data_IF_696553435483
#
_entry.id   IF_696553435483
#
_cell.length_a   1.000
_cell.length_b   1.000
_cell.length_c   1.000
_cell.angle_alpha   90.00
_cell.angle_beta   90.00
_cell.angle_gamma   90.00
#
_symmetry.space_group_name_H-M   'P 1'
#
loop_
_entity.id
_entity.type
_entity.pdbx_description
1 polymer ?
#
# COMPACT_ATOMS: atom_id res chain seq x y z
N UNK A 1 -19.25 15.37 -38.94
CA UNK A 1 -20.11 15.73 -38.35
C UNK A 1 -21.71 15.26 -37.32
N UNK A 2 -21.05 14.38 -37.07
CA UNK A 2 -21.70 14.12 -35.53
C UNK A 2 -21.09 15.13 -34.45
N UNK A 3 -19.94 15.14 -34.35
CA UNK A 3 -19.10 15.83 -33.31
C UNK A 3 -19.24 17.07 -32.93
N UNK A 4 -19.80 17.64 -33.77
CA UNK A 4 -19.83 19.23 -33.63
C UNK A 4 -21.37 19.74 -33.27
N UNK A 5 -22.57 18.65 -33.47
CA UNK A 5 -23.65 18.36 -33.00
C UNK A 5 -23.82 17.95 -31.53
N UNK A 6 -22.85 16.99 -31.13
CA UNK A 6 -22.44 16.95 -29.80
C UNK A 6 -22.32 17.80 -29.16
N UNK A 7 -20.79 18.55 -29.34
CA UNK A 7 -20.52 20.00 -28.43
C UNK A 7 -21.27 20.96 -28.36
N UNK A 8 -22.28 21.10 -29.67
CA UNK A 8 -23.32 22.34 -29.70
C UNK A 8 -24.17 22.21 -28.49
N UNK A 9 -24.83 20.48 -28.38
CA UNK A 9 -25.69 20.53 -27.21
C UNK A 9 -24.92 20.05 -26.11
N UNK A 10 -23.91 20.19 -25.82
CA UNK A 10 -23.29 20.03 -24.58
C UNK A 10 -23.01 21.29 -24.26
N UNK A 11 -22.92 22.40 -24.81
CA UNK A 11 -22.93 23.74 -24.46
C UNK A 11 -23.75 24.50 -24.34
N UNK A 12 -25.19 24.59 -24.38
CA UNK A 12 -26.16 24.49 -24.99
C UNK A 12 -27.05 24.39 -23.01
N UNK A 13 -26.27 22.45 -23.35
CA UNK A 13 -27.04 22.41 -21.40
C UNK A 13 -25.72 22.84 -20.65
N UNK A 14 -24.80 23.06 -20.56
CA UNK A 14 -23.83 24.56 -19.75
C UNK A 14 -24.35 25.71 -19.45
N UNK A 15 -24.82 25.90 -20.45
CA UNK A 15 -25.25 27.26 -20.84
C UNK A 15 -26.51 27.78 -19.74
N UNK A 16 -27.50 26.69 -19.67
CA UNK A 16 -28.93 26.57 -18.95
C UNK A 16 -28.57 25.67 -17.25
N UNK A 17 -27.22 25.47 -17.07
CA UNK A 17 -27.27 25.16 -15.94
C UNK A 17 -26.91 26.58 -15.43
N UNK A 18 -25.67 27.07 -16.07
CA UNK A 18 -25.04 28.64 -15.72
C UNK A 18 -26.59 29.42 -15.60
N UNK A 19 -27.23 29.68 -16.27
CA UNK A 19 -28.16 30.51 -15.63
C UNK A 19 -29.37 29.76 -14.93
N UNK A 20 -29.78 28.52 -14.55
CA UNK A 20 -30.26 28.10 -13.05
C UNK A 20 -29.34 28.25 -11.90
N UNK A 21 -28.25 28.23 -12.10
CA UNK A 21 -27.10 28.90 -11.41
C UNK A 21 -27.32 30.84 -10.40
N UNK A 22 -27.09 31.33 -11.93
CA UNK A 22 -27.17 32.73 -11.51
C UNK A 22 -28.62 32.70 -10.78
N UNK A 23 -29.62 32.09 -11.07
CA UNK A 23 -31.37 32.39 -10.62
C UNK A 23 -31.19 31.70 -8.96
N UNK A 24 -30.29 31.47 -8.70
CA UNK A 24 -30.25 30.59 -7.42
C UNK A 24 -30.13 31.57 -6.26
N UNK A 25 -31.12 31.81 -5.71
CA UNK A 25 -31.27 33.03 -4.41
C UNK A 25 -31.18 32.32 -3.36
N UNK A 26 -29.84 32.80 -2.82
CA UNK A 26 -29.65 32.31 -1.12
C UNK A 26 -30.63 32.39 -0.15
N UNK A 27 -31.72 31.25 0.26
CA UNK A 27 -32.52 31.10 1.28
C UNK A 27 -31.69 31.76 2.46
N UNK A 28 -32.29 32.60 2.95
CA UNK A 28 -32.11 33.39 4.33
C UNK A 28 -33.03 32.62 5.30
N UNK A 29 -31.05 31.46 5.97
CA UNK A 29 -32.07 30.77 7.20
C UNK A 29 -32.68 31.25 8.39
N UNK A 30 -33.69 31.00 7.92
CA UNK A 30 -34.93 30.79 9.19
C UNK A 30 -34.72 30.17 10.70
N UNK A 31 -34.21 30.51 11.38
CA UNK A 31 -33.37 29.57 12.62
C UNK A 31 -34.81 29.17 13.13
N UNK A 32 -35.35 30.14 13.39
CA UNK A 32 -36.71 29.79 14.14
C UNK A 32 -36.77 29.83 15.41
N UNK A 33 -35.46 30.28 16.27
CA UNK A 33 -34.90 30.12 17.72
C UNK A 33 -35.46 30.52 18.23
N UNK A 34 -36.28 31.90 18.26
CA UNK A 34 -37.33 32.08 19.15
C UNK A 34 -39.11 31.17 19.34
N UNK A 35 -38.88 30.61 18.23
CA UNK A 35 -39.92 29.19 18.70
C UNK A 35 -39.71 28.37 19.46
N UNK A 36 -37.89 27.53 20.25
CA UNK A 36 -37.37 26.83 20.02
C UNK A 36 -37.23 27.55 21.89
N UNK A 37 -36.87 28.38 21.52
CA UNK A 37 -36.21 29.08 23.23
C UNK A 37 -37.44 29.98 23.95
N UNK A 38 -38.74 29.27 24.24
CA UNK A 38 -39.78 30.14 25.09
C UNK A 38 -39.27 31.24 26.55
N UNK A 39 -38.32 31.04 27.04
CA UNK A 39 -38.07 31.19 28.42
C UNK A 39 -36.30 31.57 27.68
N UNK A 40 -36.12 32.21 26.74
CA UNK A 40 -35.06 33.30 26.31
C UNK A 40 -33.99 32.74 26.87
N UNK A 41 -33.65 31.36 27.24
CA UNK A 41 -32.10 30.66 27.93
C UNK A 41 -30.85 30.76 27.11
N UNK A 42 -31.10 31.66 25.81
CA UNK A 42 -30.09 32.09 24.96
C UNK A 42 -29.17 33.49 25.52
N UNK A 43 -30.47 34.29 25.49
CA UNK A 43 -29.80 35.45 26.73
C UNK A 43 -29.15 35.03 27.81
N UNK A 44 -29.40 34.63 28.94
CA UNK A 44 -28.89 34.26 29.95
C UNK A 44 -27.72 33.44 29.30
N UNK A 45 -27.33 32.42 28.54
CA UNK A 45 -26.55 31.77 28.32
C UNK A 45 -25.27 33.15 28.00
N UNK A 46 -25.62 33.78 26.80
CA UNK A 46 -24.97 35.48 26.63
C UNK A 46 -24.51 36.01 27.80
N UNK A 47 -25.19 36.07 28.59
CA UNK A 47 -24.68 37.06 29.48
C UNK A 47 -23.98 36.44 30.07
N UNK A 48 -24.20 35.18 30.79
CA UNK A 48 -22.91 34.57 31.74
C UNK A 48 -21.84 34.24 30.32
N UNK A 49 -22.13 34.03 29.51
CA UNK A 49 -20.56 34.54 28.93
C UNK A 49 -19.87 35.82 28.55
N UNK A 50 -20.36 37.02 28.73
CA UNK A 50 -20.16 38.21 28.52
C UNK A 50 -19.29 38.21 30.32
N UNK A 51 -20.12 37.59 31.00
CA UNK A 51 -19.91 38.07 32.43
C UNK A 51 -18.66 37.14 32.94
N UNK A 52 -18.44 35.75 32.20
CA UNK A 52 -17.52 35.59 32.21
C UNK A 52 -16.32 35.97 31.43
N UNK A 53 -16.49 36.62 30.53
CA UNK A 53 -15.28 36.99 29.73
C UNK A 53 -14.91 38.21 30.81
N UNK A 54 -15.92 39.21 31.09
CA UNK A 54 -15.45 40.03 31.96
C UNK A 54 -14.70 40.23 33.29
N UNK A 55 -15.37 39.34 33.78
CA UNK A 55 -15.19 39.24 35.43
C UNK A 55 -14.46 37.55 35.59
N UNK A 56 -14.56 36.81 34.51
CA UNK A 56 -13.60 35.69 34.24
C UNK A 56 -12.07 36.28 34.25
N UNK A 57 -11.23 36.07 35.77
CA UNK A 57 -9.73 35.50 35.61
C UNK A 57 -9.12 34.61 34.68
N UNK A 58 -8.62 35.16 33.90
CA UNK A 58 -7.65 34.13 33.18
C UNK A 58 -6.94 33.96 33.61
N UNK A 59 -6.63 33.95 35.11
CA UNK A 59 -5.90 33.36 35.87
C UNK A 59 -6.33 32.24 36.40
N UNK A 60 -5.69 30.74 36.20
CA UNK A 60 -6.87 30.09 36.29
C UNK A 60 -6.77 29.16 37.75
N UNK A 61 -8.05 29.63 37.83
CA UNK A 61 -7.79 29.06 39.35
C UNK A 61 -8.76 27.98 39.27
N UNK A 62 -7.97 26.50 38.83
CA UNK A 62 -8.75 25.52 38.90
C UNK A 62 -9.18 24.39 40.22
N UNK A 63 -10.10 24.98 40.92
CA UNK A 63 -10.77 24.35 42.42
C UNK A 63 -11.69 23.24 41.37
N UNK A 64 -12.35 23.29 40.16
CA UNK A 64 -13.32 21.94 39.58
C UNK A 64 -12.54 20.95 39.39
N UNK A 65 -12.53 19.92 40.39
CA UNK A 65 -11.55 18.20 40.23
C UNK A 65 -11.48 17.52 38.84
N UNK A 66 -10.50 18.59 37.98
CA UNK A 66 -10.03 18.37 37.11
C UNK A 66 -8.33 18.63 36.83
N UNK A 67 -7.94 17.88 37.69
CA UNK A 67 -6.47 17.57 37.29
C UNK A 67 -5.64 17.92 35.51
N UNK A 68 -5.96 19.19 35.57
CA UNK A 68 -4.94 18.68 33.89
C UNK A 68 -3.12 18.84 34.49
N UNK A 69 -2.41 18.91 33.78
CA UNK A 69 -0.93 18.28 34.14
C UNK A 69 -0.40 20.06 34.16
N UNK A 70 -1.16 21.24 34.51
CA UNK A 70 -0.81 21.98 34.42
C UNK A 70 -0.51 22.32 36.20
N UNK A 71 -1.05 21.55 37.38
CA UNK A 71 -0.85 21.64 38.75
C UNK A 71 0.24 20.88 39.24
N UNK A 72 1.10 19.99 38.12
CA UNK A 72 2.01 19.14 38.65
C UNK A 72 3.33 20.29 38.59
N UNK A 73 3.19 21.24 37.62
CA UNK A 73 4.16 22.33 37.80
C UNK A 73 4.57 23.13 39.20
N UNK A 74 3.52 23.17 40.12
CA UNK A 74 3.78 23.52 41.13
C UNK A 74 4.60 23.47 42.78
N UNK A 75 4.95 22.09 42.55
CA UNK A 75 4.96 21.00 43.88
C UNK A 75 6.85 20.12 43.17
N UNK A 76 7.18 20.49 42.33
CA UNK A 76 8.85 19.87 42.15
C UNK A 76 9.21 19.22 40.86
N UNK A 77 10.12 18.45 40.42
CA UNK A 77 10.42 18.10 39.38
C UNK A 77 9.93 17.10 38.84
N UNK A 78 9.11 17.41 37.40
CA UNK A 78 8.35 16.85 36.67
C UNK A 78 8.30 16.32 35.33
N UNK A 79 7.72 15.22 34.51
CA UNK A 79 8.05 14.74 32.91
C UNK A 79 6.94 14.52 32.94
N UNK A 80 6.97 15.27 31.25
CA UNK A 80 6.08 14.70 30.39
C UNK A 80 7.01 13.63 29.18
N UNK A 81 6.12 12.12 29.03
CA UNK A 81 6.69 11.74 27.95
C UNK A 81 5.96 10.99 26.79
N UNK A 82 6.13 10.48 25.44
CA UNK A 82 5.37 10.37 24.29
C UNK A 82 6.42 9.23 24.03
N UNK A 83 5.56 8.55 23.70
CA UNK A 83 5.93 7.14 22.40
C UNK A 83 5.64 7.63 20.92
N UNK A 84 5.76 7.72 19.95
CA UNK A 84 5.47 8.16 18.40
C UNK A 84 5.96 6.82 17.61
N UNK A 85 5.05 5.55 17.89
CA UNK A 85 5.75 5.17 16.40
C UNK A 85 5.70 5.44 14.81
N UNK A 86 6.34 4.66 14.39
CA UNK A 86 6.60 5.15 12.82
C UNK A 86 5.50 5.29 12.00
N UNK A 87 4.93 6.51 11.13
CA UNK A 87 3.70 6.59 10.78
C UNK A 87 3.32 5.20 9.57
N UNK A 88 4.41 4.43 9.13
CA UNK A 88 3.80 3.23 8.53
C UNK A 88 3.14 2.30 9.17
N UNK A 89 3.62 2.44 10.77
CA UNK A 89 2.90 1.43 11.24
C UNK A 89 1.29 1.30 11.47
N UNK A 90 0.81 2.86 11.14
CA UNK A 90 -0.62 3.09 11.39
C UNK A 90 -0.95 3.30 13.10
N UNK A 91 -0.06 2.87 13.84
CA UNK A 91 -0.29 3.29 15.31
C UNK A 91 -0.50 4.37 16.50
N UNK A 92 -1.09 4.91 17.11
CA UNK A 92 -1.15 5.87 17.63
C UNK A 92 -0.24 6.18 18.29
N UNK A 93 0.24 7.30 18.69
CA UNK A 93 1.03 7.68 19.70
C UNK A 93 0.48 7.54 21.31
N UNK A 94 1.45 7.21 22.15
CA UNK A 94 1.26 6.64 23.25
C UNK A 94 1.84 7.61 24.25
N UNK A 95 0.75 8.21 25.34
CA UNK A 95 1.39 8.94 26.35
C UNK A 95 1.96 7.93 27.85
N UNK A 96 3.20 8.30 28.26
CA UNK A 96 3.88 7.80 29.05
C UNK A 96 3.99 7.41 30.17
N UNK A 97 3.00 8.59 30.59
CA UNK A 97 2.48 8.97 32.06
C UNK A 97 1.52 7.76 32.16
N UNK A 98 0.70 7.37 31.32
CA UNK A 98 -0.52 6.59 31.67
C UNK A 98 -0.40 5.07 31.39
N UNK A 99 1.38 4.55 30.96
CA UNK A 99 1.30 3.41 30.74
C UNK A 99 1.83 2.79 31.74
N UNK A 100 1.73 1.36 31.87
CA UNK A 100 2.77 0.51 32.94
C UNK A 100 3.86 0.63 32.50
N UNK A 101 4.53 0.26 33.62
CA UNK A 101 6.26 0.24 33.45
C UNK A 101 7.08 -1.03 32.42
N UNK A 102 6.12 -1.48 31.63
CA UNK A 102 6.66 -2.10 30.15
C UNK A 102 5.83 -1.55 29.30
N UNK A 103 6.18 -1.64 28.09
CA UNK A 103 5.58 -0.80 26.57
C UNK A 103 5.97 -1.13 25.39
N UNK A 104 5.29 -2.00 24.96
CA UNK A 104 5.84 -2.42 23.75
C UNK A 104 5.59 -1.48 22.56
N UNK A 105 7.05 -1.19 21.88
CA UNK A 105 6.98 -0.36 20.42
C UNK A 105 7.84 -0.78 19.49
N UNK A 106 6.46 -0.26 17.71
CA UNK A 106 7.79 -0.70 16.67
C UNK A 106 9.14 -0.41 16.81
N UNK A 107 9.61 -0.92 16.48
CA UNK A 107 11.38 -0.48 15.70
C UNK A 107 11.49 0.55 14.90
N UNK A 108 12.22 1.46 15.46
CA UNK A 108 12.28 3.04 15.20
C UNK A 108 11.45 3.82 15.47
N UNK A 109 10.54 4.04 16.71
CA UNK A 109 9.84 4.85 17.05
C UNK A 109 10.33 5.83 18.04
N UNK A 110 10.19 6.70 17.94
CA UNK A 110 10.31 8.52 18.89
C UNK A 110 9.79 8.33 20.64
N UNK A 111 10.45 8.73 21.20
CA UNK A 111 10.99 8.55 22.34
C UNK A 111 10.73 9.88 22.81
N UNK A 112 10.32 10.56 23.00
CA UNK A 112 10.10 12.52 23.42
C UNK A 112 9.63 12.51 24.86
N UNK A 113 10.59 13.20 25.48
CA UNK A 113 10.71 13.12 26.93
C UNK A 113 10.56 15.09 27.14
N UNK A 114 9.96 15.30 28.13
CA UNK A 114 10.32 17.07 28.05
C UNK A 114 10.27 16.93 29.88
N UNK A 115 11.09 17.56 30.05
CA UNK A 115 11.88 17.25 31.71
C UNK A 115 11.34 18.79 32.06
N UNK A 116 10.57 19.09 33.43
CA UNK A 116 10.41 19.94 33.96
C UNK A 116 11.27 20.20 35.49
N UNK A 117 11.73 21.25 35.83
CA UNK A 117 12.28 21.69 36.92
C UNK A 117 13.73 22.27 37.25
N UNK A 118 14.59 22.08 38.58
CA UNK A 118 15.67 22.74 38.18
C UNK A 118 16.29 22.27 37.51
N UNK A 119 17.55 22.80 37.12
CA UNK A 119 18.73 22.13 36.25
C UNK A 119 18.91 20.88 37.01
N UNK A 120 19.67 19.81 36.37
CA UNK A 120 20.57 18.67 36.78
C UNK A 120 19.23 18.09 37.83
N UNK A 121 17.70 18.49 38.07
CA UNK A 121 16.89 17.84 38.99
C UNK A 121 16.38 16.10 38.48
N UNK A 122 16.33 15.92 37.40
CA UNK A 122 16.19 14.98 36.64
C UNK A 122 17.43 14.34 35.69
N UNK A 123 17.37 13.69 35.58
CA UNK A 123 18.56 12.69 34.56
C UNK A 123 17.31 11.64 33.65
N UNK A 124 18.31 11.37 32.55
CA UNK A 124 17.49 10.53 31.77
C UNK A 124 18.88 9.31 31.21
N UNK A 125 18.69 8.02 31.65
CA UNK A 125 19.33 6.75 31.49
C UNK A 125 18.94 5.82 30.81
N UNK A 126 19.04 5.54 29.43
CA UNK A 126 18.31 4.52 28.52
C UNK A 126 19.40 3.58 28.08
N UNK A 127 18.76 2.62 27.26
CA UNK A 127 19.65 1.39 26.81
C UNK A 127 18.92 1.06 25.57
N UNK A 128 18.13 1.81 24.78
CA UNK A 128 17.34 1.38 23.62
C UNK A 128 17.48 2.04 22.54
N UNK A 129 19.03 2.89 22.46
CA UNK A 129 19.67 2.99 21.61
C UNK A 129 21.33 2.93 22.06
N UNK A 130 22.47 3.24 21.41
CA UNK A 130 23.69 3.06 21.34
C UNK A 130 24.38 4.25 21.69
N UNK A 131 23.95 5.20 21.26
CA UNK A 131 24.35 6.73 21.58
C UNK A 131 23.18 8.14 21.67
N UNK A 132 23.11 8.63 23.36
CA UNK A 132 22.29 9.56 23.24
C UNK A 132 22.16 11.14 22.08
N UNK A 133 21.54 11.37 21.53
CA UNK A 133 21.98 12.64 20.64
C UNK A 133 21.87 13.75 21.50
N UNK A 134 22.45 13.94 23.09
CA UNK A 134 22.07 15.08 23.88
C UNK A 134 23.01 14.60 25.40
N UNK A 135 22.53 15.96 26.07
CA UNK A 135 23.18 14.88 27.47
C UNK A 135 22.23 15.06 28.08
N UNK A 136 22.33 14.23 29.31
CA UNK A 136 21.26 13.28 29.77
C UNK A 136 20.36 14.14 30.60
N UNK A 137 20.37 15.64 31.06
CA UNK A 137 19.79 16.34 31.84
C UNK A 137 19.15 17.82 30.53
N UNK A 138 19.17 17.34 29.78
CA UNK A 138 18.70 18.56 28.23
C UNK A 138 17.37 18.38 28.45
N UNK A 139 16.34 19.37 28.78
CA UNK A 139 15.09 19.66 29.00
C UNK A 139 14.09 18.64 27.90
N UNK A 140 14.46 18.36 26.65
CA UNK A 140 14.18 17.93 26.21
C UNK A 140 14.83 16.54 25.64
N UNK A 141 14.47 15.31 25.65
CA UNK A 141 15.24 14.18 25.11
C UNK A 141 14.41 13.53 23.97
N UNK A 142 14.85 13.62 22.92
CA UNK A 142 14.39 12.58 21.88
C UNK A 142 15.81 11.18 21.76
N UNK A 143 14.84 10.43 21.80
CA UNK A 143 15.07 9.02 21.41
C UNK A 143 14.79 8.07 20.10
N UNK A 144 15.40 7.22 19.55
CA UNK A 144 15.00 6.23 18.93
C UNK A 144 15.11 4.81 19.14
N UNK A 145 14.02 4.30 19.27
CA UNK A 145 13.93 2.70 20.05
C UNK A 145 14.75 1.97 18.83
N UNK A 146 15.93 1.95 18.82
CA UNK A 146 17.00 0.46 17.93
C UNK A 146 17.14 -0.70 18.40
N UNK A 147 16.72 -0.85 19.77
CA UNK A 147 16.60 -2.43 20.72
C UNK A 147 15.67 -2.29 21.70
N UNK A 148 15.07 -3.12 22.39
CA UNK A 148 15.02 -3.57 23.51
C UNK A 148 16.11 -3.11 24.59
N UNK A 149 15.49 -2.00 25.59
CA UNK A 149 16.15 -1.57 26.63
C UNK A 149 15.18 -0.52 27.71
N UNK A 150 16.01 -0.99 28.73
CA UNK A 150 15.37 0.20 29.74
C UNK A 150 15.24 1.56 29.33
N UNK A 151 14.35 2.61 29.71
CA UNK A 151 14.45 4.21 29.94
C UNK A 151 14.19 4.55 31.12
N UNK A 152 14.99 4.94 32.10
CA UNK A 152 14.81 5.35 33.31
C UNK A 152 14.81 7.34 33.38
N UNK A 153 13.57 7.74 34.02
CA UNK A 153 13.92 8.67 34.81
C UNK A 153 14.60 9.26 36.32
N UNK A 154 16.04 9.26 36.60
CA UNK A 154 16.53 9.89 38.25
C UNK A 154 15.89 10.67 38.84
N UNK A 155 15.51 11.07 39.79
CA UNK A 155 14.94 12.43 40.72
C UNK A 155 13.58 11.77 41.47
N UNK A 156 13.13 13.36 41.96
CA UNK A 156 12.45 13.04 43.33
C UNK A 156 10.83 12.29 42.12
N UNK A 157 10.42 12.53 41.05
CA UNK A 157 9.74 12.30 40.50
C UNK A 157 10.08 10.96 39.30
N UNK A 158 10.83 10.53 39.33
CA UNK A 158 11.69 9.42 38.42
C UNK A 158 10.49 8.16 38.44
N UNK A 159 10.96 7.48 37.22
CA UNK A 159 10.31 6.51 36.74
C UNK A 159 11.05 5.54 35.83
N UNK A 160 11.35 4.04 35.84
CA UNK A 160 11.81 3.17 34.98
C UNK A 160 10.50 2.39 33.91
N UNK A 161 10.98 2.33 32.90
CA UNK A 161 10.10 1.29 31.84
C UNK A 161 11.40 0.60 31.00
N UNK A 162 10.51 -0.76 30.94
CA UNK A 162 11.00 -1.70 30.48
C UNK A 162 10.32 -1.64 28.95
N UNK A 163 11.28 -0.83 27.63
CA UNK A 163 10.69 -0.52 26.51
C UNK A 163 11.27 -2.05 25.82
N UNK A 164 9.90 -2.92 25.27
CA UNK A 164 10.17 -3.80 24.50
C UNK A 164 10.42 -3.50 22.92
N UNK A 165 11.41 -3.61 21.96
CA UNK A 165 11.14 -3.26 20.62
C UNK A 165 10.15 -4.64 20.13
N UNK A 166 9.03 -3.76 19.22
CA UNK A 166 8.34 -5.20 17.93
C UNK A 166 9.81 -4.62 16.68
N UNK A 167 10.57 -5.85 17.14
CA UNK A 167 11.00 -5.86 15.36
C UNK A 167 10.08 -5.40 14.28
N UNK A 168 10.74 -4.98 12.87
CA UNK A 168 9.88 -5.17 12.21
C UNK A 168 10.62 -6.34 10.58
N UNK A 169 9.81 -6.74 10.59
CA UNK A 169 10.06 -8.51 9.79
C UNK A 169 9.65 -8.31 8.30
N UNK A 170 10.52 -8.99 7.64
CA UNK A 170 9.94 -8.37 6.22
C UNK A 170 8.85 -9.33 5.76
N UNK A 171 8.62 -9.14 4.37
CA UNK A 171 6.95 -9.51 4.21
C UNK A 171 7.54 -10.73 3.71
N UNK A 172 6.26 -11.76 3.87
CA UNK A 172 6.03 -13.17 3.22
C UNK A 172 5.12 -12.94 1.96
N UNK A 173 5.65 -14.57 1.15
CA UNK A 173 4.52 -14.27 -0.32
C UNK A 173 4.54 -15.32 -0.14
N UNK A 174 2.92 -16.14 -0.83
CA UNK A 174 3.19 -17.32 -0.81
C UNK A 174 2.26 -17.70 -2.13
N UNK A 175 2.71 -18.04 -3.40
CA UNK A 175 1.76 -19.12 -4.27
C UNK A 175 0.60 -20.02 -3.66
N UNK A 176 -0.78 -19.77 -3.59
CA UNK A 176 -1.61 -20.54 -3.37
C UNK A 176 -2.22 -21.60 -4.63
N UNK A 177 -1.65 -22.85 -4.54
CA UNK A 177 -2.19 -23.74 -5.44
C UNK A 177 -1.78 -23.61 -6.67
N UNK A 178 -2.87 -24.58 -7.73
CA UNK A 178 -2.81 -24.58 -9.04
C UNK A 178 -2.59 -22.96 -9.58
N UNK A 179 -1.86 -23.53 -11.16
CA UNK A 179 -2.30 -22.27 -11.90
C UNK A 179 -3.56 -22.89 -12.79
N UNK A 180 -4.36 -21.80 -12.85
CA UNK A 180 -5.60 -21.82 -13.75
C UNK A 180 -5.35 -20.92 -15.25
N UNK A 181 -6.21 -21.13 -16.14
CA UNK A 181 -6.17 -20.41 -16.93
C UNK A 181 -7.82 -19.97 -17.71
N UNK A 182 -8.10 -19.09 -18.02
CA UNK A 182 -9.39 -18.47 -18.57
C UNK A 182 -9.53 -19.01 -20.13
N UNK A 183 -10.47 -19.24 -21.13
CA UNK A 183 -10.21 -19.64 -21.92
C UNK A 183 -9.48 -18.88 -23.58
N UNK A 184 -9.69 -17.27 -23.04
CA UNK A 184 -8.84 -16.70 -23.71
C UNK A 184 -7.45 -16.81 -23.67
N UNK A 185 -6.53 -17.58 -22.85
CA UNK A 185 -5.49 -17.76 -22.57
C UNK A 185 -4.75 -17.02 -21.00
N UNK A 186 -5.80 -16.28 -20.49
CA UNK A 186 -5.29 -15.36 -19.41
C UNK A 186 -4.88 -16.16 -18.35
N UNK A 187 -3.59 -15.86 -17.68
CA UNK A 187 -3.15 -16.20 -16.54
C UNK A 187 -4.43 -16.27 -14.95
N UNK A 188 -4.39 -17.25 -14.19
CA UNK A 188 -4.65 -16.36 -13.51
C UNK A 188 -3.83 -17.57 -11.74
N UNK A 189 -3.36 -16.57 -11.21
CA UNK A 189 -2.52 -17.51 -10.08
C UNK A 189 -2.69 -17.31 -8.48
N UNK A 190 -3.41 -17.55 -7.60
CA UNK A 190 -3.25 -17.12 -6.71
C UNK A 190 -2.39 -16.73 -5.83
N UNK A 191 -1.83 -16.02 -4.90
CA UNK A 191 -1.41 -15.87 -3.86
C UNK A 191 -1.77 -14.42 -2.53
N UNK A 192 -1.07 -15.47 -1.52
CA UNK A 192 -0.96 -14.66 -0.13
C UNK A 192 -0.06 -14.12 -0.03
N UNK A 193 -0.39 -12.35 0.63
CA UNK A 193 1.20 -12.12 0.87
C UNK A 193 0.87 -11.11 2.21
N UNK A 194 1.61 -11.50 3.30
CA UNK A 194 1.29 -11.14 4.64
C UNK A 194 3.05 -10.29 5.31
N UNK A 195 2.37 -9.23 5.88
CA UNK A 195 3.46 -8.76 6.30
C UNK A 195 2.90 -8.41 8.43
N UNK A 196 4.08 -7.59 9.17
CA UNK A 196 3.69 -7.36 10.14
C UNK A 196 2.92 -5.73 10.52
N UNK A 197 3.31 -4.79 9.38
CA UNK A 197 2.58 -3.55 9.46
C UNK A 197 1.62 -3.50 8.23
N UNK A 198 2.36 -3.70 6.80
CA UNK A 198 1.58 -3.83 5.64
C UNK A 198 2.16 -3.86 4.40
N UNK A 199 2.30 -4.98 3.66
CA UNK A 199 2.90 -5.24 1.82
C UNK A 199 2.18 -3.33 1.69
N UNK A 200 3.41 -3.45 0.52
CA UNK A 200 2.61 -1.50 0.24
C UNK A 200 3.29 -1.82 -1.35
N UNK A 201 3.93 -3.13 -1.71
CA UNK A 201 4.62 -3.35 -3.01
C UNK A 201 4.98 -4.58 -3.19
N UNK A 202 5.27 -5.08 -4.76
CA UNK A 202 5.79 -6.70 -4.93
C UNK A 202 5.68 -6.56 -6.53
N UNK A 203 6.66 -7.44 -6.98
CA UNK A 203 6.47 -7.80 -8.50
C UNK A 203 6.49 -9.39 -8.79
N UNK A 204 5.90 -9.38 -9.61
CA UNK A 204 6.18 -11.01 -10.26
C UNK A 204 7.14 -10.67 -11.12
N UNK A 205 7.77 -11.77 -11.34
CA UNK A 205 8.92 -12.41 -12.45
C UNK A 205 8.73 -13.85 -12.98
N UNK A 206 8.75 -13.60 -14.37
CA UNK A 206 8.56 -14.90 -15.13
C UNK A 206 9.75 -15.35 -16.01
N UNK A 207 10.45 -16.18 -15.36
CA UNK A 207 12.09 -16.87 -16.30
C UNK A 207 11.22 -17.68 -17.41
N UNK A 208 12.18 -17.60 -18.36
CA UNK A 208 11.96 -18.74 -19.10
C UNK A 208 12.89 -19.96 -18.56
N UNK A 209 12.79 -21.47 -18.53
CA UNK A 209 13.30 -22.20 -17.74
C UNK A 209 13.48 -23.39 -19.07
N UNK A 210 14.64 -22.98 -19.72
CA UNK A 210 15.40 -23.60 -20.72
C UNK A 210 15.78 -24.91 -20.62
N UNK A 211 16.08 -25.28 -19.35
CA UNK A 211 16.43 -26.90 -18.90
C UNK A 211 15.49 -27.75 -19.15
N UNK A 212 14.09 -27.12 -19.02
CA UNK A 212 12.78 -27.90 -19.33
C UNK A 212 12.02 -27.72 -20.45
N UNK A 213 12.81 -26.92 -21.47
CA UNK A 213 12.32 -26.91 -22.83
C UNK A 213 12.80 -28.15 -23.43
N UNK A 214 11.81 -28.34 -24.31
CA UNK A 214 11.92 -30.11 -25.21
C UNK A 214 12.40 -29.15 -26.80
N UNK A 215 13.60 -29.11 -26.63
CA UNK A 215 14.62 -29.26 -27.81
C UNK A 215 14.25 -29.56 -29.09
N UNK A 216 12.91 -29.17 -30.04
CA UNK A 216 12.55 -30.06 -31.01
C UNK A 216 12.08 -29.49 -32.00
N UNK A 217 11.89 -29.69 -33.14
CA UNK A 217 11.68 -28.68 -34.49
C UNK A 217 12.56 -27.48 -34.50
N UNK A 218 11.72 -25.92 -34.54
CA UNK A 218 12.00 -24.76 -34.00
C UNK A 218 12.97 -24.20 -32.89
N UNK A 219 12.61 -25.19 -32.02
CA UNK A 219 13.10 -24.60 -30.57
C UNK A 219 14.70 -25.57 -30.30
N UNK A 220 15.27 -26.31 -31.50
CA UNK A 220 16.69 -27.33 -31.32
C UNK A 220 17.43 -26.19 -31.09
N UNK A 221 17.64 -25.23 -32.14
CA UNK A 221 18.45 -24.00 -31.23
C UNK A 221 18.48 -22.89 -30.94
N UNK A 222 19.14 -22.38 -29.72
CA UNK A 222 18.78 -21.59 -28.60
C UNK A 222 17.92 -19.95 -28.62
N UNK A 223 17.38 -19.62 -28.10
CA UNK A 223 16.66 -18.63 -28.30
C UNK A 223 17.28 -17.82 -28.36
N UNK A 224 16.55 -16.35 -29.09
CA UNK A 224 17.50 -15.11 -29.05
C UNK A 224 16.97 -14.26 -27.38
N UNK A 225 17.73 -13.91 -26.86
CA UNK A 225 17.62 -13.46 -25.39
C UNK A 225 17.07 -12.45 -25.33
N UNK A 226 15.94 -12.73 -24.55
CA UNK A 226 15.03 -11.79 -23.89
C UNK A 226 15.19 -11.61 -22.51
N UNK A 227 14.71 -10.71 -22.09
CA UNK A 227 14.83 -10.03 -20.70
C UNK A 227 13.05 -10.87 -20.05
N UNK A 228 13.59 -11.39 -18.80
CA UNK A 228 12.38 -11.50 -17.94
C UNK A 228 11.11 -10.65 -17.85
N UNK A 229 10.25 -11.55 -17.85
CA UNK A 229 8.46 -10.54 -17.68
C UNK A 229 8.37 -10.28 -16.26
N UNK A 230 8.91 -8.85 -16.05
CA UNK A 230 8.40 -8.22 -15.10
C UNK A 230 7.04 -7.64 -14.63
N UNK A 231 6.55 -7.59 -13.82
CA UNK A 231 5.26 -6.62 -13.21
C UNK A 231 4.71 -6.91 -12.35
N UNK A 232 3.86 -5.57 -11.71
CA UNK A 232 3.47 -5.56 -9.92
C UNK A 232 2.24 -6.58 -9.72
N UNK A 233 2.73 -7.01 -8.57
CA UNK A 233 1.51 -7.98 -8.29
C UNK A 233 0.37 -7.08 -7.83
N UNK A 234 -0.72 -7.72 -7.74
CA UNK A 234 -2.20 -7.19 -7.59
C UNK A 234 -2.31 -6.61 -6.47
N UNK A 235 -2.46 -5.31 -5.45
CA UNK A 235 -2.78 -5.27 -3.75
C UNK A 235 -4.15 -5.22 -3.58
N UNK A 236 -4.47 -5.46 -2.45
CA UNK A 236 -5.97 -5.26 -2.21
C UNK A 236 -6.52 -4.07 -2.03
N UNK A 237 -7.55 -3.47 -2.05
CA UNK A 237 -7.54 -2.27 -1.74
C UNK A 237 -8.39 -1.84 -0.71
N UNK A 238 -8.56 -3.10 0.29
CA UNK A 238 -10.12 -3.16 1.41
C UNK A 238 -8.48 -3.63 2.38
N UNK A 239 -8.56 -2.77 3.89
CA UNK A 239 -8.16 -3.62 4.88
C UNK A 239 -6.75 -2.93 5.14
N UNK A 240 -6.20 -3.33 6.17
CA UNK A 240 -4.91 -3.15 6.41
C UNK A 240 -3.81 -3.46 5.72
N UNK A 241 -3.87 -4.39 5.01
CA UNK A 241 -2.69 -4.85 4.00
C UNK A 241 -1.81 -5.96 4.70
N UNK A 242 -2.25 -6.21 6.22
CA UNK A 242 -0.95 -7.07 6.54
C UNK A 242 -1.40 -8.25 6.32
N UNK A 243 -2.36 -8.82 6.03
CA UNK A 243 -2.71 -10.16 5.47
C UNK A 243 -3.44 -10.03 4.11
N UNK A 244 -3.24 -10.40 2.98
CA UNK A 244 -4.17 -10.63 1.74
C UNK A 244 -3.93 -11.67 0.69
N UNK A 245 -5.17 -12.02 0.07
CA UNK A 245 -5.18 -12.98 -0.75
C UNK A 245 -5.81 -12.38 -1.72
N UNK A 246 -4.86 -12.53 -3.22
CA UNK A 246 -5.18 -11.88 -4.13
C UNK A 246 -4.91 -13.33 -5.53
N UNK A 247 -5.43 -12.77 -6.64
CA UNK A 247 -5.29 -13.33 -7.99
C UNK A 247 -4.24 -12.69 -8.72
N UNK A 248 -3.22 -12.90 -8.89
CA UNK A 248 -2.80 -12.22 -10.24
C UNK A 248 -3.19 -13.12 -11.51
N UNK A 249 -2.96 -12.15 -12.53
CA UNK A 249 -4.51 -12.30 -13.51
C UNK A 249 -3.57 -11.46 -15.01
N UNK A 250 -3.06 -12.00 -15.43
CA UNK A 250 -2.34 -11.22 -16.90
C UNK A 250 -2.55 -12.05 -18.36
N UNK A 251 -2.44 -11.73 -19.61
CA UNK A 251 -2.46 -12.22 -20.72
C UNK A 251 -1.44 -12.14 -21.63
N UNK A 252 -0.60 -13.17 -21.44
CA UNK A 252 0.50 -14.02 -22.08
C UNK A 252 0.08 -14.62 -23.55
N UNK A 253 -0.99 -14.74 -23.67
CA UNK A 253 -1.17 -15.12 -25.64
C UNK A 253 -0.76 -15.17 -26.21
N UNK A 254 0.24 -13.87 -26.18
CA UNK A 254 0.59 -13.20 -27.21
C UNK A 254 2.20 -12.90 -27.12
N UNK A 255 2.62 -13.30 -25.78
CA UNK A 255 3.91 -13.64 -25.87
C UNK A 255 4.60 -14.46 -26.24
N UNK A 256 6.15 -14.09 -26.59
CA UNK A 256 7.02 -15.30 -27.27
C UNK A 256 7.08 -16.47 -26.40
N UNK A 257 7.02 -16.45 -25.11
CA UNK A 257 6.97 -17.71 -24.19
C UNK A 257 5.95 -18.08 -24.30
N UNK A 258 4.38 -18.22 -24.49
CA UNK A 258 3.24 -18.43 -24.67
C UNK A 258 3.40 -20.23 -24.85
N UNK A 259 2.95 -21.55 -24.01
CA UNK A 259 3.08 -22.49 -23.92
C UNK A 259 4.24 -23.02 -23.74
N UNK A 260 5.26 -22.23 -23.25
CA UNK A 260 6.91 -22.85 -23.26
C UNK A 260 6.89 -22.86 -21.46
N UNK A 261 7.94 -23.81 -20.93
CA UNK A 261 8.26 -23.78 -19.70
C UNK A 261 8.80 -22.58 -18.93
N UNK A 262 8.41 -22.06 -17.88
CA UNK A 262 9.04 -21.15 -17.61
C UNK A 262 8.49 -21.12 -15.77
N UNK A 263 9.40 -20.56 -15.10
CA UNK A 263 9.74 -20.16 -13.47
C UNK A 263 8.70 -19.04 -13.40
N UNK A 264 8.25 -18.97 -12.29
CA UNK A 264 7.57 -17.01 -11.92
C UNK A 264 7.97 -17.29 -10.37
N UNK A 265 7.89 -16.14 -9.81
CA UNK A 265 8.44 -16.14 -8.23
C UNK A 265 8.02 -14.44 -8.30
N UNK A 266 7.43 -14.88 -7.06
CA UNK A 266 6.81 -13.58 -6.60
C UNK A 266 7.52 -12.53 -5.14
N UNK A 267 7.42 -11.08 -5.54
CA UNK A 267 8.46 -10.96 -4.73
C UNK A 267 7.61 -9.52 -3.93
N UNK A 268 7.41 -9.72 -2.67
CA UNK A 268 6.22 -8.62 -1.91
C UNK A 268 7.39 -7.84 -0.95
N UNK A 269 6.90 -6.47 -0.97
CA UNK A 269 8.19 -5.06 0.17
C UNK A 269 6.99 -4.23 0.56
N UNK A 270 7.73 -4.57 1.96
CA UNK A 270 7.11 -3.04 2.74
C UNK A 270 7.36 -1.63 2.89
N UNK A 271 6.66 -0.72 3.50
CA UNK A 271 7.60 0.32 3.81
C UNK A 271 8.70 0.87 3.84
N UNK A 272 9.54 0.37 4.70
CA UNK A 272 11.09 -0.12 4.64
C UNK A 272 11.94 -0.92 3.63
N UNK A 273 11.27 -1.22 2.73
CA UNK A 273 11.43 -1.57 1.32
C UNK A 273 12.44 -2.80 2.04
N UNK A 274 11.79 -3.54 2.76
CA UNK A 274 12.34 -5.08 2.78
C UNK A 274 11.39 -5.71 1.81
N UNK A 275 12.16 -7.06 1.71
CA UNK A 275 11.29 -7.60 0.54
C UNK A 275 11.45 -9.19 1.09
N UNK A 276 10.23 -9.89 0.65
CA UNK A 276 9.83 -11.33 0.86
C UNK A 276 9.85 -11.56 -0.41
N UNK A 277 10.26 -13.32 -0.53
CA UNK A 277 10.00 -13.57 -2.14
C UNK A 277 9.03 -14.89 -1.47
N UNK A 278 8.53 -15.16 -2.97
CA UNK A 278 7.96 -16.82 -2.90
C UNK A 278 8.94 -18.00 -3.25
N UNK A 279 8.67 -19.04 -3.02
CA UNK A 279 9.45 -20.28 -3.52
C UNK A 279 8.86 -20.05 -5.19
N UNK A 280 10.29 -20.30 -5.42
CA UNK A 280 9.88 -20.87 -7.44
C UNK A 280 8.71 -21.71 -7.60
N UNK A 281 7.79 -21.15 -8.53
CA UNK A 281 6.89 -22.10 -9.08
C UNK A 281 6.98 -22.69 -10.67
N UNK A 282 7.18 -23.51 -11.11
CA UNK A 282 7.66 -24.02 -12.20
C UNK A 282 5.92 -24.64 -13.01
N UNK A 283 5.72 -23.94 -14.29
CA UNK A 283 4.15 -23.55 -15.00
C UNK A 283 4.79 -23.70 -16.45
N UNK A 284 4.06 -23.90 -17.02
CA UNK A 284 3.96 -23.89 -18.77
C UNK A 284 3.07 -22.03 -19.10
N UNK A 285 3.85 -21.38 -19.37
CA UNK A 285 3.03 -20.15 -19.25
C UNK A 285 1.89 -20.20 -20.28
N UNK A 286 0.70 -19.79 -19.74
CA UNK A 286 -0.30 -19.76 -20.51
C UNK A 286 -0.44 -18.68 -22.12
N UNK A 287 -1.35 -20.20 -22.92
CA UNK A 287 -1.18 -19.24 -24.43
C UNK A 287 -2.63 -19.65 -24.73
N UNK A 288 -3.17 -18.77 -25.80
CA UNK A 288 -4.18 -19.23 -26.70
C UNK A 288 -4.51 -20.51 -26.97
N UNK A 289 -5.49 -20.57 -26.63
CA UNK A 289 -5.92 -22.50 -27.74
C UNK A 289 -6.42 -22.79 -28.96
N UNK A 290 -5.86 -22.84 -29.75
CA UNK A 290 -6.76 -23.25 -30.97
C UNK A 290 -7.29 -24.75 -31.58
N UNK A 291 -8.36 -25.00 -31.33
CA UNK A 291 -8.68 -26.23 -31.54
C UNK A 291 -8.71 -26.46 -33.60
N UNK A 292 -8.46 -25.60 -34.15
CA UNK A 292 -8.45 -25.82 -35.60
C UNK A 292 -6.91 -26.47 -35.91
N UNK A 293 -6.59 -27.14 -36.79
CA UNK A 293 -5.28 -27.51 -36.63
C UNK A 293 -4.61 -26.58 -37.36
N UNK A 294 -5.00 -26.04 -38.46
CA UNK A 294 -3.98 -25.36 -38.95
C UNK A 294 -3.78 -23.70 -38.08
N UNK A 295 -4.47 -23.31 -37.43
CA UNK A 295 -4.70 -22.10 -36.39
C UNK A 295 -3.63 -22.59 -35.88
N UNK A 296 -3.25 -23.97 -35.19
CA UNK A 296 -2.38 -24.39 -34.27
C UNK A 296 -0.82 -24.55 -34.78
N UNK A 297 -1.01 -24.81 -36.22
CA UNK A 297 0.37 -25.07 -37.39
C UNK A 297 0.83 -23.45 -37.17
N UNK A 298 0.31 -22.66 -37.61
CA UNK A 298 0.08 -21.54 -37.79
C UNK A 298 0.95 -20.61 -36.38
N UNK A 299 0.17 -21.32 -35.69
CA UNK A 299 0.75 -20.81 -34.25
C UNK A 299 2.11 -21.13 -33.50
N UNK A 300 2.25 -22.53 -33.73
CA UNK A 300 3.41 -22.84 -33.73
C UNK A 300 4.74 -22.86 -34.69
N UNK A 301 4.67 -21.90 -36.31
CA UNK A 301 5.18 -21.55 -36.57
C UNK A 301 5.53 -20.16 -36.18
N UNK A 302 4.39 -19.49 -35.68
CA UNK A 302 4.67 -18.03 -34.89
C UNK A 302 5.84 -18.11 -33.40
N UNK A 303 5.69 -19.13 -33.29
CA UNK A 303 6.41 -19.28 -31.95
C UNK A 303 7.71 -19.63 -32.09
N UNK A 304 8.27 -20.57 -32.74
CA UNK A 304 9.66 -21.04 -33.60
C UNK A 304 10.64 -19.65 -34.57
N UNK A 305 9.40 -19.05 -35.56
CA UNK A 305 10.38 -17.85 -35.74
C UNK A 305 10.51 -16.80 -34.63
N UNK A 306 9.65 -16.53 -33.44
CA UNK A 306 9.99 -15.76 -32.33
C UNK A 306 10.80 -16.41 -31.22
N UNK A 307 10.97 -17.69 -31.95
CA UNK A 307 12.41 -18.06 -30.68
C UNK A 307 13.47 -17.75 -31.14
N UNK A 308 13.77 -17.85 -32.52
CA UNK A 308 15.18 -17.61 -33.32
C UNK A 308 14.80 -17.33 -34.94
N UNK A 309 15.30 -16.54 -35.19
CA UNK A 309 15.36 -15.79 -36.46
C UNK A 309 15.77 -16.55 -37.73
N UNK A 310 16.74 -17.35 -37.23
CA UNK A 310 17.44 -18.52 -37.90
C UNK A 310 16.30 -19.29 -38.77
N UNK A 311 15.09 -19.46 -37.66
CA UNK A 311 13.70 -20.45 -38.48
C UNK A 311 13.61 -19.74 -39.41
N UNK A 312 13.78 -18.83 -39.39
CA UNK A 312 12.61 -18.04 -40.94
C UNK A 312 12.38 -18.78 -42.54
N UNK A 313 13.75 -19.44 -42.75
CA UNK A 313 13.64 -19.96 -44.32
C UNK A 313 12.55 -21.39 -44.19
N UNK A 314 12.57 -22.34 -42.52
CA UNK A 314 11.57 -22.90 -42.56
C UNK A 314 10.07 -22.75 -42.15
N UNK A 315 10.02 -21.87 -41.18
CA UNK A 315 8.75 -21.10 -40.87
C UNK A 315 8.00 -20.74 -42.49
N UNK A 316 8.23 -20.26 -43.39
CA UNK A 316 8.21 -19.77 -44.56
C UNK A 316 8.35 -21.16 -45.64
N UNK A 317 8.49 -21.90 -45.56
CA UNK A 317 8.55 -22.77 -46.64
C UNK A 317 7.23 -23.96 -45.59
N UNK A 318 6.92 -24.01 -44.27
CA UNK A 318 5.55 -24.66 -43.79
C UNK A 318 4.35 -23.64 -44.06
N UNK A 319 4.54 -22.47 -43.97
CA UNK A 319 3.88 -21.57 -44.01
C UNK A 319 3.13 -21.72 -45.81
N UNK A 320 4.11 -21.55 -46.89
CA UNK A 320 3.69 -21.71 -48.10
C UNK A 320 2.98 -23.07 -48.36
N UNK A 321 3.37 -24.08 -47.60
CA UNK A 321 2.87 -25.34 -48.04
C UNK A 321 1.03 -25.22 -47.39
N UNK A 322 0.99 -24.86 -46.15
CA UNK A 322 -0.40 -24.84 -45.66
C UNK A 322 -0.95 -23.73 -46.69
N UNK A 323 -0.94 -22.53 -47.18
CA UNK A 323 -1.17 -22.06 -47.73
C UNK A 323 -1.36 -22.26 -49.85
N UNK A 324 -0.90 -23.02 -50.14
CA UNK A 324 -0.47 -23.93 -52.22
C UNK A 324 -2.27 -24.01 -52.39
N UNK A 325 -2.79 -24.41 -51.21
CA UNK A 325 -4.71 -24.88 -51.67
C UNK A 325 -5.37 -24.52 -50.80
N UNK A 326 -5.75 -22.50 -50.72
CA UNK A 326 -6.42 -22.34 -49.77
C UNK A 326 -7.86 -22.30 -49.58
N UNK A 327 -8.57 -23.13 -50.72
CA UNK A 327 -9.84 -24.34 -50.61
C UNK A 327 -10.12 -24.92 -49.80
N UNK A 328 -9.39 -25.83 -49.80
CA UNK A 328 -9.31 -26.90 -48.92
C UNK A 328 -8.48 -26.77 -47.29
N UNK A 329 -8.43 -25.49 -47.28
CA UNK A 329 -7.47 -25.52 -46.46
C UNK A 329 -8.23 -24.79 -45.41
N UNK A 330 -8.87 -23.26 -45.83
CA UNK A 330 -9.96 -22.48 -45.53
C UNK A 330 -11.38 -22.88 -45.70
N UNK A 331 -12.39 -23.14 -44.65
CA UNK A 331 -13.73 -23.87 -45.43
C UNK A 331 -14.54 -22.67 -45.00
N UNK A 332 -14.39 -21.68 -44.78
CA UNK A 332 -14.97 -19.96 -44.54
C UNK A 332 -14.56 -19.15 -44.91
N UNK A 333 -15.46 -18.00 -45.86
CA UNK A 333 -15.07 -16.98 -46.73
C UNK A 333 -14.54 -16.00 -45.48
N UNK A 334 -14.75 -16.23 -44.41
CA UNK A 334 -14.33 -14.95 -43.08
C UNK A 334 -12.74 -15.64 -43.02
N UNK A 335 -11.51 -16.23 -43.84
CA UNK A 335 -10.18 -16.29 -44.02
C UNK A 335 -9.50 -16.06 -44.83
N UNK A 336 -10.10 -15.59 -45.79
CA UNK A 336 -9.43 -14.96 -46.77
C UNK A 336 -9.42 -13.55 -47.44
N UNK A 337 -9.64 -12.83 -45.85
CA UNK A 337 -9.94 -11.42 -46.25
C UNK A 337 -8.89 -11.07 -45.02
#
# INVERSE_FOLDING_TARGET
SSDLAARAVWSAHLARIAERARSAKPVAPDLKLASRDPFALRYVAATGVVLALLFGTFTGRNDTGLSGPAQALATGPAWEGWAEPPAYTGRPSLYLNELSDAVAVPEGSRLTLRLYGPEDSLTVTQSVMDTSPGSSTDPVQELRVDRTGDLTIDGDAGRVWSIMMDADNAPEIVINGPLSRVAGGEMRLPFTARDDFAVVGGTARIELDLDVVERRYGLVSDPEPRADITFPIPLTLTGDRAEFTEVLAEDFSLHPGANLPVRISLGAEDDLGQTGQSLPFDMVLPGRRFFNPIASAIIEQRRDLLWTTTNGPQVDMILRAITNLPEDTFTNEDGLT
#
